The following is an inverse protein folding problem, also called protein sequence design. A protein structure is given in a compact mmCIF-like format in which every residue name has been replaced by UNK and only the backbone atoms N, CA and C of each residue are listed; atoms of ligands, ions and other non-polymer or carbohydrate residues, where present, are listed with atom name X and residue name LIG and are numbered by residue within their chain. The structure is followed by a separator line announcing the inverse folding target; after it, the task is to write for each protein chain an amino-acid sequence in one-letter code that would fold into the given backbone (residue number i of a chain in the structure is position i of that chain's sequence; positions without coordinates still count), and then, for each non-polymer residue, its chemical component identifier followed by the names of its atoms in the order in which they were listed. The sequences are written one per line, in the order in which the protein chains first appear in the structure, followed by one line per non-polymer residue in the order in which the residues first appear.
data_IF_310843498637
#
_entry.id   IF_310843498637
#
_cell.length_a   1.000
_cell.length_b   1.000
_cell.length_c   1.000
_cell.angle_alpha   90.00
_cell.angle_beta   90.00
_cell.angle_gamma   90.00
#
_symmetry.space_group_name_H-M   'P 1'
#
loop_
_entity.id
_entity.type
_entity.pdbx_description
1 polymer ?
#
# COMPACT_ATOMS: atom_id res chain seq x y z
N UNK A 1 -33.04 -3.75 -6.52
CA UNK A 1 -32.31 -3.32 -5.67
C UNK A 1 -31.44 -4.46 -4.97
N UNK A 2 -30.33 -5.13 -4.85
CA UNK A 2 -29.57 -6.28 -4.36
C UNK A 2 -28.40 -5.30 -4.12
N UNK A 3 -28.42 -5.86 -2.57
CA UNK A 3 -26.86 -6.01 -2.11
C UNK A 3 -26.35 -7.33 -1.81
N UNK A 4 -24.88 -7.04 -2.12
CA UNK A 4 -23.95 -8.24 -2.14
C UNK A 4 -22.50 -7.51 -1.03
N UNK A 5 -22.42 -7.89 0.08
CA UNK A 5 -21.59 -7.19 1.11
C UNK A 5 -21.21 -8.76 1.91
N UNK A 6 -20.03 -8.48 2.27
CA UNK A 6 -18.92 -9.61 2.91
C UNK A 6 -18.83 -8.90 4.20
N UNK A 7 -19.04 -7.14 4.66
CA UNK A 7 -18.62 -6.64 5.96
C UNK A 7 -18.68 -8.06 7.37
N UNK A 8 -18.53 -7.15 8.64
CA UNK A 8 -19.13 -7.99 9.28
C UNK A 8 -20.65 -7.36 9.48
N UNK A 9 -21.39 -7.76 10.60
CA UNK A 9 -22.69 -7.41 10.44
C UNK A 9 -23.13 -6.13 10.95
N UNK A 10 -22.19 -6.02 11.97
CA UNK A 10 -22.18 -4.43 12.92
C UNK A 10 -21.26 -3.62 11.70
N UNK A 11 -20.65 -3.17 10.83
CA UNK A 11 -20.31 -2.38 10.20
C UNK A 11 -21.44 -2.33 8.82
N UNK A 12 -22.11 -3.57 8.31
CA UNK A 12 -23.00 -3.31 7.31
C UNK A 12 -24.44 -2.46 7.91
N UNK A 13 -24.50 -2.51 8.87
CA UNK A 13 -26.29 -1.73 9.48
C UNK A 13 -26.00 -0.71 8.92
N UNK A 14 -24.98 0.49 9.08
CA UNK A 14 -25.69 1.78 9.06
C UNK A 14 -25.64 2.36 7.36
N UNK A 15 -24.16 1.57 6.54
CA UNK A 15 -24.28 1.73 5.10
C UNK A 15 -25.67 1.25 4.24
N UNK A 16 -26.68 0.34 5.32
CA UNK A 16 -27.73 -0.13 4.22
C UNK A 16 -28.48 0.65 4.53
N UNK A 17 -28.56 1.91 4.99
CA UNK A 17 -29.42 3.09 5.46
C UNK A 17 -28.94 4.23 4.41
N UNK A 18 -27.83 4.34 3.24
CA UNK A 18 -27.85 4.94 2.52
C UNK A 18 -28.86 5.12 1.51
N UNK A 19 -29.16 6.27 0.69
CA UNK A 19 -30.02 6.37 -0.24
C UNK A 19 -29.52 5.60 -1.71
N UNK A 20 -29.61 4.47 -1.59
CA UNK A 20 -28.99 3.59 -2.75
C UNK A 20 -30.58 3.44 -3.65
N UNK A 21 -31.70 3.95 -3.47
CA UNK A 21 -32.35 4.08 -4.46
C UNK A 21 -32.13 5.38 -5.58
N UNK A 22 -31.55 6.28 -5.12
CA UNK A 22 -30.80 7.74 -6.34
C UNK A 22 -29.69 7.55 -6.57
N UNK A 23 -29.20 8.17 -7.72
CA UNK A 23 -28.03 8.43 -8.60
C UNK A 23 -27.19 8.68 -7.58
N UNK A 24 -25.70 8.33 -7.23
CA UNK A 24 -25.02 8.83 -6.41
C UNK A 24 -24.43 10.23 -6.65
N UNK A 25 -24.14 10.90 -7.19
CA UNK A 25 -24.05 12.14 -7.98
C UNK A 25 -24.79 13.02 -7.23
N UNK A 26 -26.26 12.40 -6.86
CA UNK A 26 -27.51 13.72 -6.62
C UNK A 26 -27.81 13.04 -4.86
N UNK A 27 -27.01 12.71 -4.23
CA UNK A 27 -26.69 11.99 -2.48
C UNK A 27 -26.69 13.38 -2.05
N UNK A 28 -27.56 13.55 -1.05
CA UNK A 28 -27.71 14.79 0.08
C UNK A 28 -27.49 13.80 1.21
N UNK A 29 -26.98 13.25 2.16
CA UNK A 29 -26.51 12.66 3.49
C UNK A 29 -25.31 12.93 4.07
N UNK A 30 -25.53 13.62 5.56
CA UNK A 30 -24.74 14.14 6.59
C UNK A 30 -23.24 13.82 6.33
N UNK A 31 -23.46 11.80 6.59
CA UNK A 31 -22.04 11.12 6.13
C UNK A 31 -21.22 11.24 5.08
N UNK A 32 -21.87 12.21 3.91
CA UNK A 32 -20.59 12.59 2.83
C UNK A 32 -19.76 13.23 3.02
N UNK A 33 -18.47 12.91 2.82
CA UNK A 33 -17.34 13.47 3.18
C UNK A 33 -16.60 13.95 1.68
N UNK A 34 -16.19 15.27 1.90
CA UNK A 34 -15.09 15.40 0.62
C UNK A 34 -13.77 15.15 0.71
N UNK A 35 -13.30 14.05 0.05
CA UNK A 35 -11.74 14.05 -0.09
C UNK A 35 -11.82 14.59 -1.31
N UNK A 36 -10.49 15.82 -0.99
CA UNK A 36 -9.91 16.46 -2.17
C UNK A 36 -8.98 15.33 -3.01
N UNK A 37 -9.34 14.39 -3.95
CA UNK A 37 -8.62 13.68 -4.17
C UNK A 37 -8.62 14.47 -5.41
N UNK A 38 -7.18 14.60 -6.13
CA UNK A 38 -6.30 15.10 -7.41
C UNK A 38 -6.23 14.06 -8.68
N UNK A 39 -7.49 13.83 -9.32
CA UNK A 39 -7.21 12.31 -10.19
C UNK A 39 -8.91 12.81 -11.20
N UNK A 40 -8.68 12.84 -11.99
CA UNK A 40 -9.35 12.57 -13.20
C UNK A 40 -10.26 11.11 -12.92
N UNK A 41 -11.61 11.01 -12.59
CA UNK A 41 -12.10 9.48 -12.62
C UNK A 41 -13.30 9.76 -13.74
N UNK A 42 -13.29 8.31 -14.50
CA UNK A 42 -13.76 8.22 -15.63
C UNK A 42 -15.87 7.92 -14.58
N UNK A 43 -15.28 8.13 -13.54
CA UNK A 43 -16.61 6.84 -12.39
C UNK A 43 -16.73 8.40 -11.28
N UNK A 44 -18.38 8.61 -11.30
CA UNK A 44 -18.52 9.45 -9.88
C UNK A 44 -18.17 8.51 -9.05
N UNK A 45 -17.32 8.96 -8.09
CA UNK A 45 -16.35 8.76 -6.62
C UNK A 45 -16.99 9.45 -5.56
N UNK A 46 -17.73 8.95 -4.63
CA UNK A 46 -18.44 9.62 -3.26
C UNK A 46 -17.84 8.98 -2.18
N UNK A 47 -17.37 9.68 -0.81
CA UNK A 47 -16.82 8.88 0.48
C UNK A 47 -17.52 8.93 1.58
N UNK A 48 -17.80 7.99 2.14
CA UNK A 48 -19.27 8.06 3.42
C UNK A 48 -18.27 7.69 4.32
N UNK A 49 -18.31 8.81 5.75
CA UNK A 49 -18.04 7.94 6.94
C UNK A 49 -19.19 7.53 7.66
N UNK A 50 -19.09 6.14 8.35
CA UNK A 50 -20.18 5.18 8.75
C UNK A 50 -19.43 4.69 9.97
N UNK A 51 -19.79 4.92 11.29
CA UNK A 51 -19.17 4.18 12.33
C UNK A 51 -17.62 4.76 12.88
N UNK A 52 -17.22 5.51 12.15
CA UNK A 52 -15.66 5.72 12.37
C UNK A 52 -14.81 4.91 11.31
N UNK A 53 -15.53 4.52 9.98
CA UNK A 53 -15.19 4.07 8.90
C UNK A 53 -15.63 4.86 7.81
N UNK A 54 -14.10 4.88 6.76
CA UNK A 54 -14.61 6.15 5.90
C UNK A 54 -14.32 4.71 4.11
N UNK A 55 -15.67 4.75 3.77
CA UNK A 55 -15.70 4.09 2.55
C UNK A 55 -15.74 5.09 1.38
N UNK A 56 -15.37 4.74 0.27
CA UNK A 56 -15.52 5.00 -1.30
C UNK A 56 -16.47 4.19 -1.71
N UNK A 57 -17.55 5.24 -2.34
CA UNK A 57 -18.09 4.84 -3.68
C UNK A 57 -18.24 4.77 -4.70
N UNK A 58 -17.89 3.80 -5.93
CA UNK A 58 -17.97 4.06 -7.20
C UNK A 58 -19.40 3.88 -7.90
N UNK A 59 -19.65 4.67 -8.75
CA UNK A 59 -20.76 4.67 -9.62
C UNK A 59 -20.44 3.68 -10.61
N UNK A 60 -21.25 2.30 -11.41
CA UNK A 60 -20.23 2.50 -12.47
C UNK A 60 -21.33 1.04 -13.24
N UNK A 61 -21.42 0.80 -14.05
CA UNK A 61 -21.87 -0.20 -14.78
C UNK A 61 -22.14 -1.38 -14.12
N UNK A 62 -23.61 -2.67 -14.24
CA UNK A 62 -23.80 -3.06 -13.07
C UNK A 62 -22.54 -4.60 -13.66
N UNK A 63 -22.52 -5.07 -14.59
CA UNK A 63 -21.15 -5.65 -15.01
C UNK A 63 -20.16 -5.49 -14.46
N UNK A 64 -19.60 -4.07 -14.80
CA UNK A 64 -18.41 -3.98 -14.09
C UNK A 64 -18.45 -4.30 -12.57
N UNK A 65 -18.87 -3.69 -12.17
CA UNK A 65 -19.68 -3.79 -10.68
C UNK A 65 -19.09 -4.94 -10.28
N UNK A 66 -19.96 -5.78 -10.89
CA UNK A 66 -19.93 -7.19 -10.02
C UNK A 66 -18.36 -8.18 -10.40
N UNK A 67 -17.37 -7.56 -11.61
CA UNK A 67 -16.25 -8.13 -12.31
C UNK A 67 -15.17 -7.83 -11.09
N UNK A 68 -15.11 -6.48 -10.55
CA UNK A 68 -14.56 -6.01 -10.05
C UNK A 68 -14.45 -6.43 -8.34
N UNK A 69 -15.57 -6.14 -8.08
CA UNK A 69 -16.13 -6.95 -7.17
C UNK A 69 -15.57 -7.98 -6.48
N UNK A 70 -15.67 -9.31 -7.56
CA UNK A 70 -14.98 -10.69 -7.96
C UNK A 70 -13.30 -10.86 -7.75
N UNK A 71 -12.65 -9.68 -8.88
CA UNK A 71 -11.54 -9.44 -8.55
C UNK A 71 -10.87 -9.19 -7.44
N UNK A 72 -11.13 -7.88 -6.42
CA UNK A 72 -10.58 -7.76 -5.24
C UNK A 72 -10.94 -8.49 -4.44
N UNK A 73 -11.85 -9.27 -4.44
CA UNK A 73 -12.13 -10.27 -3.44
C UNK A 73 -10.94 -11.40 -3.71
N UNK A 74 -10.81 -11.66 -5.00
CA UNK A 74 -9.85 -12.65 -5.01
C UNK A 74 -8.56 -12.26 -4.65
N UNK A 75 -7.74 -10.68 -5.21
CA UNK A 75 -6.69 -10.17 -4.63
C UNK A 75 -6.68 -10.53 -2.95
N UNK A 76 -7.59 -10.17 -2.36
CA UNK A 76 -7.68 -10.11 -0.98
C UNK A 76 -7.25 -11.66 -0.26
N UNK A 77 -8.17 -12.99 -1.05
CA UNK A 77 -7.61 -14.05 -0.69
C UNK A 77 -5.99 -14.61 -1.01
N UNK A 78 -5.62 -13.94 -2.01
CA UNK A 78 -3.93 -14.01 -2.39
C UNK A 78 -3.11 -13.29 -1.63
N UNK A 79 -3.71 -12.43 -0.99
CA UNK A 79 -2.90 -11.16 -0.06
C UNK A 79 -1.72 -10.18 -0.93
N UNK A 80 -2.31 -10.25 -2.43
CA UNK A 80 -1.58 -9.11 -3.01
C UNK A 80 -2.37 -7.49 -2.33
N UNK A 81 -1.63 -6.70 -1.91
CA UNK A 81 -2.12 -5.21 -2.08
C UNK A 81 -3.10 -4.45 -2.86
N UNK A 82 -4.29 -4.66 -2.15
CA UNK A 82 -5.27 -3.66 -2.82
C UNK A 82 -6.58 -3.28 -1.98
N UNK A 83 -7.01 -2.32 -2.82
CA UNK A 83 -8.09 -1.89 -1.87
C UNK A 83 -9.14 -2.85 -1.06
N UNK A 84 -9.38 -3.05 0.13
CA UNK A 84 -10.64 -3.70 0.56
C UNK A 84 -11.98 -3.04 0.02
N UNK A 85 -12.99 -4.18 -0.65
CA UNK A 85 -13.60 -4.43 -1.28
C UNK A 85 -14.60 -4.94 -0.49
N UNK A 86 -15.82 -3.91 0.08
CA UNK A 86 -17.26 -4.34 1.53
C UNK A 86 -18.27 -5.12 0.38
N UNK A 87 -18.73 -4.68 -0.66
CA UNK A 87 -19.72 -4.74 -1.61
C UNK A 87 -20.02 -4.39 -2.81
N UNK A 88 -21.07 -4.75 -3.31
CA UNK A 88 -21.28 -4.18 -4.24
C UNK A 88 -23.20 -3.72 -3.91
N UNK A 89 -23.44 -2.92 -4.68
CA UNK A 89 -25.40 -2.52 -5.06
C UNK A 89 -25.77 -2.50 -6.36
N UNK A 90 -26.56 -3.79 -6.35
CA UNK A 90 -26.82 -3.70 -7.70
C UNK A 90 -28.51 -3.96 -8.30
N UNK A 91 -28.99 -4.14 -8.96
CA UNK A 91 -30.51 -3.95 -9.49
C UNK A 91 -31.31 -2.92 -9.04
N UNK A 92 -30.16 -1.30 -8.86
CA UNK A 92 -31.35 -0.38 -8.39
C UNK A 92 -32.04 0.34 -9.42
N UNK A 93 -32.24 0.44 -10.33
CA UNK A 93 -33.23 0.39 -11.05
C UNK A 93 -32.99 0.99 -12.46
N UNK A 94 -33.94 1.32 -13.44
CA UNK A 94 -33.43 1.56 -14.62
C UNK A 94 -32.74 2.62 -15.19
N UNK A 95 -32.75 3.74 -14.34
CA UNK A 95 -31.85 4.92 -13.80
C UNK A 95 -30.61 5.28 -13.00
N UNK A 96 -30.37 4.19 -12.57
CA UNK A 96 -29.09 3.93 -11.61
C UNK A 96 -28.50 3.08 -11.68
N UNK A 97 -27.26 3.80 -11.89
CA UNK A 97 -25.87 1.92 -12.17
C UNK A 97 -25.80 1.45 -10.96
N UNK A 98 -25.06 0.64 -10.87
CA UNK A 98 -24.16 0.13 -9.39
C UNK A 98 -23.56 0.66 -8.87
N UNK A 99 -23.10 0.36 -7.68
CA UNK A 99 -21.77 0.81 -6.63
C UNK A 99 -21.26 -0.05 -6.53
N UNK A 100 -20.07 -0.05 -6.81
CA UNK A 100 -19.16 -1.10 -5.47
C UNK A 100 -18.98 -0.23 -4.86
N UNK A 101 -18.24 -0.67 -3.61
CA UNK A 101 -18.34 0.49 -2.24
C UNK A 101 -16.74 -0.53 -1.54
N UNK A 102 -15.91 0.25 -1.28
CA UNK A 102 -14.73 -0.33 -0.88
C UNK A 102 -14.03 0.68 0.56
N UNK A 103 -13.37 -0.16 1.48
CA UNK A 103 -12.87 0.64 2.57
C UNK A 103 -11.65 1.93 1.99
N UNK A 104 -11.86 2.91 2.61
CA UNK A 104 -10.60 3.90 2.08
C UNK A 104 -9.36 3.27 2.69
N UNK A 105 -8.41 3.46 1.97
CA UNK A 105 -7.18 2.91 2.80
C UNK A 105 -6.20 4.46 3.62
N UNK A 106 -6.62 4.10 4.62
CA UNK A 106 -6.18 4.81 5.93
C UNK A 106 -4.57 5.53 5.45
N UNK A 107 -3.90 6.69 5.74
CA UNK A 107 -3.19 7.00 5.64
C UNK A 107 -2.23 7.51 3.92
N UNK A 108 -2.52 6.79 3.34
CA UNK A 108 -2.04 6.17 1.85
C UNK A 108 -2.13 8.01 1.30
N UNK A 109 -1.09 7.89 0.08
CA UNK A 109 -0.70 9.14 -0.49
C UNK A 109 -1.16 8.58 -1.87
N UNK A 110 -1.14 9.94 -2.84
CA UNK A 110 -1.16 9.63 -4.57
C UNK A 110 0.11 9.90 -4.70
N UNK A 111 0.51 9.47 -6.19
CA UNK A 111 1.97 9.70 -6.85
C UNK A 111 2.30 11.30 -6.88
N UNK A 112 1.24 12.26 -7.26
CA UNK A 112 1.31 13.98 -7.13
C UNK A 112 1.64 14.06 -5.79
N UNK A 113 1.20 13.77 -4.92
CA UNK A 113 1.70 14.44 -3.27
C UNK A 113 2.94 13.97 -3.00
N UNK A 114 3.10 12.76 -3.61
CA UNK A 114 4.71 12.01 -3.03
C UNK A 114 5.41 13.20 -3.82
N UNK A 115 5.76 13.69 -5.16
CA UNK A 115 6.34 14.57 -6.11
C UNK A 115 6.37 15.84 -5.66
N UNK A 116 4.71 16.16 -4.74
CA UNK A 116 5.09 17.56 -4.67
C UNK A 116 5.66 17.91 -3.12
N UNK A 117 6.06 16.89 -2.36
CA UNK A 117 6.55 16.91 -1.14
C UNK A 117 7.28 15.75 -0.33
N UNK A 118 9.01 15.83 -1.69
CA UNK A 118 9.35 14.64 -1.62
C UNK A 118 10.43 14.52 -0.07
N UNK A 119 9.92 13.50 0.60
CA UNK A 119 10.77 12.84 1.68
C UNK A 119 12.07 12.13 1.69
N UNK A 120 13.44 12.45 2.09
CA UNK A 120 13.96 11.93 2.26
C UNK A 120 14.57 10.68 1.20
N UNK A 121 14.66 10.86 0.08
CA UNK A 121 15.67 10.76 -1.33
C UNK A 121 14.77 10.88 -2.90
N UNK A 122 15.10 10.20 -3.80
CA UNK A 122 14.40 10.43 -5.07
C UNK A 122 12.87 9.75 -4.96
N UNK A 123 12.03 10.78 -4.94
CA UNK A 123 10.49 9.83 -4.54
C UNK A 123 10.22 9.10 -5.78
N UNK A 124 11.04 8.84 -6.85
CA UNK A 124 10.70 8.14 -8.16
C UNK A 124 11.22 6.84 -8.02
N UNK A 125 12.29 6.44 -7.43
CA UNK A 125 12.52 5.01 -7.17
C UNK A 125 12.02 4.20 -6.30
N UNK A 126 12.00 5.11 -4.94
CA UNK A 126 11.17 4.37 -4.13
C UNK A 126 9.19 3.71 -4.45
N UNK A 127 9.01 4.90 -5.49
CA UNK A 127 7.31 4.51 -6.17
C UNK A 127 8.02 3.85 -6.95
N UNK A 128 8.63 3.48 -8.30
CA UNK A 128 8.97 2.32 -8.85
C UNK A 128 9.31 1.13 -8.41
N UNK A 129 9.88 1.04 -7.44
CA UNK A 129 9.89 0.07 -6.42
C UNK A 129 8.81 -0.50 -6.21
N UNK A 130 8.06 0.18 -5.18
CA UNK A 130 6.90 -0.53 -4.65
C UNK A 130 5.57 -0.84 -5.67
N UNK A 131 5.51 -0.14 -7.26
CA UNK A 131 4.89 -0.17 -8.22
C UNK A 131 5.52 -1.62 -8.91
N UNK A 132 6.68 -2.01 -9.05
CA UNK A 132 7.21 -3.07 -9.62
C UNK A 132 6.92 -4.51 -8.88
N UNK A 133 6.91 -4.21 -7.45
CA UNK A 133 6.63 -5.27 -5.84
C UNK A 133 5.44 -5.78 -6.56
N UNK A 134 4.32 -4.68 -6.87
CA UNK A 134 2.98 -4.67 -6.73
C UNK A 134 2.71 -5.83 -8.16
N UNK A 135 3.14 -5.08 -9.34
CA UNK A 135 2.98 -5.78 -10.31
C UNK A 135 3.68 -7.10 -10.34
N UNK A 136 4.86 -7.25 -10.37
CA UNK A 136 5.17 -9.16 -10.05
C UNK A 136 4.33 -9.82 -9.09
N UNK A 137 3.88 -9.26 -7.72
CA UNK A 137 3.13 -10.29 -7.07
C UNK A 137 1.31 -10.82 -7.73
N UNK A 138 1.15 -9.04 -8.37
CA UNK A 138 -0.43 -9.77 -9.46
C UNK A 138 -0.02 -10.70 -10.59
N UNK A 139 1.32 -10.35 -11.19
CA UNK A 139 1.82 -11.54 -12.58
C UNK A 139 1.82 -12.87 -11.86
N UNK A 140 2.07 -13.18 -10.32
CA UNK A 140 2.51 -14.18 -9.84
C UNK A 140 1.55 -14.68 -9.55
N UNK A 141 0.09 -14.12 -8.98
CA UNK A 141 -1.38 -14.89 -9.15
C UNK A 141 -1.99 -14.75 -10.19
N UNK A 142 -1.78 -14.67 -11.07
CA UNK A 142 -2.29 -14.55 -12.14
C UNK A 142 -3.14 -13.72 -12.82
N UNK A 143 -2.90 -12.59 -12.49
CA UNK A 143 -3.62 -11.36 -12.66
C UNK A 143 -2.81 -10.40 -13.68
N UNK A 144 -3.55 -10.08 -14.66
CA UNK A 144 -3.32 -9.55 -15.52
C UNK A 144 -3.87 -7.95 -15.14
N UNK A 145 -3.32 -7.01 -15.34
CA UNK A 145 -3.83 -5.75 -14.56
C UNK A 145 -4.82 -4.85 -15.94
N UNK A 146 -4.38 -4.84 -16.89
CA UNK A 146 -4.70 -4.01 -17.97
C UNK A 146 -4.59 -2.69 -18.00
N UNK A 147 -4.63 -2.00 -16.84
CA UNK A 147 -4.34 -0.37 -16.49
C UNK A 147 -3.42 -0.22 -15.42
N UNK A 148 -2.54 -0.20 -15.67
CA UNK A 148 -1.22 -0.59 -14.37
C UNK A 148 -0.73 1.04 -14.65
N UNK A 149 -1.58 1.84 -13.40
CA UNK A 149 -0.95 3.41 -13.84
C UNK A 149 -0.67 3.84 -12.40
N UNK A 150 0.04 4.93 -12.24
CA UNK A 150 0.04 5.65 -10.63
C UNK A 150 -0.88 6.44 -10.18
N UNK A 151 -2.18 6.42 -11.62
CA UNK A 151 -3.26 6.99 -10.66
C UNK A 151 -4.05 5.86 -10.36
N UNK A 152 -3.96 4.80 -10.96
CA UNK A 152 -4.63 3.62 -10.26
C UNK A 152 -4.36 3.11 -8.57
N UNK A 153 -3.35 3.67 -8.38
CA UNK A 153 -1.96 3.19 -7.66
C UNK A 153 -2.35 4.02 -6.29
N UNK A 154 -2.23 3.43 -5.10
CA UNK A 154 -2.26 4.19 -3.91
C UNK A 154 -0.96 3.64 -3.17
N UNK A 155 -0.33 4.73 -2.37
CA UNK A 155 1.01 4.45 -1.57
C UNK A 155 0.93 4.83 0.00
N UNK A 156 1.41 3.55 0.62
CA UNK A 156 1.43 3.90 1.96
C UNK A 156 2.56 3.86 2.02
N UNK A 157 2.96 4.23 3.59
CA UNK A 157 4.61 3.87 3.95
C UNK A 157 4.38 2.90 4.74
N UNK A 158 5.63 1.80 4.81
CA UNK A 158 5.72 0.87 5.23
C UNK A 158 7.43 0.63 5.94
N UNK A 159 7.56 1.06 7.12
CA UNK A 159 9.03 1.43 7.24
C UNK A 159 10.53 2.14 6.32
N UNK A 160 10.32 3.06 6.42
CA UNK A 160 11.14 3.30 5.23
C UNK A 160 10.58 3.24 3.86
N UNK A 161 9.89 2.01 3.44
CA UNK A 161 9.82 2.21 2.06
C UNK A 161 8.10 2.35 1.52
N UNK A 162 7.82 2.29 0.48
CA UNK A 162 6.55 2.02 0.15
C UNK A 162 5.92 1.10 -0.48
N UNK A 163 4.81 0.88 0.27
CA UNK A 163 3.91 -0.39 -0.65
C UNK A 163 2.58 0.37 -0.92
N UNK A 164 2.56 -0.18 -2.44
CA UNK A 164 1.78 0.48 -3.38
C UNK A 164 0.31 -0.82 -3.25
N UNK A 165 -0.51 -0.11 -3.75
CA UNK A 165 -2.27 -0.73 -3.15
C UNK A 165 -2.53 -0.45 -5.07
N UNK A 166 -3.26 -1.41 -4.97
CA UNK A 166 -4.37 -1.77 -6.45
C UNK A 166 -5.27 -1.27 -5.97
N UNK A 167 -5.77 -0.11 -6.84
CA UNK A 167 -7.22 0.90 -6.72
C UNK A 167 -8.23 0.71 -7.06
N UNK A 168 -7.85 -0.08 -8.66
CA UNK A 168 -9.10 -0.09 -9.49
C UNK A 168 -8.72 -1.41 -10.63
N UNK A 169 -9.62 -2.56 -10.34
CA UNK A 169 -9.25 -3.24 -11.21
C UNK A 169 -10.40 -3.30 -12.16
N UNK A 170 -10.86 -2.57 -12.86
CA UNK A 170 -12.01 -2.66 -14.05
C UNK A 170 -11.55 -3.51 -15.33
N UNK A 171 -10.67 -2.69 -15.54
CA UNK A 171 -9.70 -3.76 -16.74
C UNK A 171 -9.05 -5.27 -16.37
N UNK A 172 -9.39 -5.29 -15.20
CA UNK A 172 -7.85 -6.42 -14.97
C UNK A 172 -8.70 -7.65 -15.14
N UNK A 173 -7.94 -9.22 -15.28
CA UNK A 173 -8.27 -10.27 -15.18
C UNK A 173 -7.43 -11.37 -14.88
N UNK A 174 -8.23 -12.41 -14.18
CA UNK A 174 -7.82 -13.42 -13.36
C UNK A 174 -7.62 -14.56 -14.36
N UNK A 175 -6.28 -15.76 -14.61
CA UNK A 175 -6.00 -16.50 -15.03
C UNK A 175 -5.63 -17.43 -14.08
N UNK A 176 -5.12 -18.41 -14.68
CA UNK A 176 -4.43 -19.83 -13.29
C UNK A 176 -2.87 -19.34 -13.39
N UNK A 177 -2.51 -18.84 -14.61
CA UNK A 177 -0.88 -18.55 -14.81
C UNK A 177 -0.65 -17.54 -15.88
N UNK A 178 -0.63 -16.39 -15.75
CA UNK A 178 -0.05 -15.29 -17.24
C UNK A 178 0.74 -16.17 -17.99
N UNK A 179 0.86 -16.07 -19.38
CA UNK A 179 1.70 -16.03 -20.68
C UNK A 179 2.51 -15.62 -20.44
N UNK A 180 3.84 -15.85 -20.75
CA UNK A 180 4.69 -14.62 -21.17
C UNK A 180 4.48 -13.22 -22.31
N UNK A 181 3.65 -13.59 -23.10
CA UNK A 181 2.98 -12.53 -23.57
C UNK A 181 2.24 -11.94 -23.06
N UNK A 182 0.99 -12.10 -21.91
CA UNK A 182 0.65 -11.01 -21.82
C UNK A 182 1.02 -10.76 -20.56
N UNK A 183 2.28 -10.96 -19.85
CA UNK A 183 3.18 -10.02 -18.98
C UNK A 183 3.73 -8.70 -19.59
N UNK A 184 4.16 -9.31 -20.88
CA UNK A 184 5.04 -8.35 -21.53
C UNK A 184 3.93 -6.90 -22.17
N UNK A 185 2.66 -7.35 -22.49
CA UNK A 185 1.96 -6.82 -23.07
C UNK A 185 1.09 -5.88 -21.71
N UNK A 186 1.06 -6.00 -20.13
CA UNK A 186 0.77 -5.53 -19.11
C UNK A 186 1.75 -4.77 -18.72
N UNK A 187 2.98 -5.16 -18.50
CA UNK A 187 4.47 -4.26 -18.78
C UNK A 187 4.54 -3.58 -19.75
N UNK A 188 4.14 -3.40 -20.92
CA UNK A 188 3.83 -2.18 -21.79
C UNK A 188 3.19 -1.15 -21.80
N UNK A 189 1.75 -1.88 -20.96
CA UNK A 189 0.77 -0.62 -20.79
C UNK A 189 1.25 0.01 -19.39
N UNK A 190 1.93 -0.76 -18.56
CA UNK A 190 2.43 -0.17 -17.70
C UNK A 190 3.51 0.97 -17.60
N UNK A 191 4.70 0.52 -19.08
CA UNK A 191 5.36 1.57 -19.30
C UNK A 191 4.93 2.78 -19.89
N UNK A 192 3.69 2.37 -20.75
CA UNK A 192 2.93 4.00 -21.85
C UNK A 192 2.54 4.90 -20.66
N UNK A 193 1.45 3.74 -19.51
CA UNK A 193 0.72 4.94 -18.75
C UNK A 193 1.73 5.73 -17.64
N UNK A 194 2.93 5.15 -17.07
CA UNK A 194 3.24 5.42 -15.96
C UNK A 194 4.67 6.73 -16.87
N UNK A 195 5.15 6.40 -17.84
CA UNK A 195 5.51 7.75 -18.53
C UNK A 195 4.77 8.66 -19.41
N UNK A 196 3.14 8.77 -19.62
CA UNK A 196 2.40 9.89 -19.83
C UNK A 196 2.09 11.01 -18.68
N UNK A 197 1.58 9.73 -17.82
CA UNK A 197 1.25 10.75 -16.41
C UNK A 197 2.77 11.58 -15.27
N UNK A 198 4.43 10.73 -15.67
CA UNK A 198 5.07 12.00 -15.49
C UNK A 198 5.41 12.75 -15.81
N UNK A 199 4.90 12.66 -17.53
CA UNK A 199 4.95 13.58 -18.37
C UNK A 199 4.43 14.95 -18.35
N UNK A 200 2.68 14.34 -17.65
CA UNK A 200 1.80 15.37 -17.13
C UNK A 200 2.13 15.83 -15.49
N UNK A 201 2.69 15.21 -15.18
CA UNK A 201 3.65 15.70 -13.75
C UNK A 201 4.92 16.92 -14.02
N UNK A 202 5.80 16.59 -15.18
CA UNK A 202 6.55 17.18 -15.73
C UNK A 202 5.94 18.98 -16.22
N UNK A 203 4.62 18.63 -17.53
CA UNK A 203 4.37 20.17 -17.80
C UNK A 203 3.50 20.70 -16.70
N UNK A 204 2.70 19.99 -15.35
CA UNK A 204 2.76 20.84 -14.26
C UNK A 204 3.29 21.14 -13.62
N UNK A 205 5.18 21.38 -13.67
CA UNK A 205 5.88 21.73 -13.36
C UNK A 205 6.27 20.85 -11.66
N UNK A 206 5.57 19.60 -11.46
CA UNK A 206 5.52 18.94 -10.47
C UNK A 206 7.08 17.99 -10.09
N UNK A 207 7.64 17.67 -11.68
CA UNK A 207 8.08 17.07 -11.61
C UNK A 207 9.86 17.71 -12.26
N UNK A 208 11.00 17.64 -11.20
CA UNK A 208 12.04 18.35 -11.74
C UNK A 208 12.36 17.97 -13.37
N UNK A 209 12.67 18.83 -14.10
CA UNK A 209 13.21 19.24 -15.75
C UNK A 209 13.86 18.09 -15.82
N UNK A 210 15.18 17.66 -14.80
CA UNK A 210 16.27 16.42 -15.14
C UNK A 210 15.68 15.22 -15.21
N UNK A 211 14.53 14.97 -14.79
CA UNK A 211 13.76 13.83 -14.79
C UNK A 211 13.29 13.44 -16.27
N UNK A 212 13.69 12.57 -16.80
CA UNK A 212 13.44 12.38 -18.05
C UNK A 212 12.03 11.10 -17.75
N UNK A 213 10.80 11.57 -17.99
CA UNK A 213 9.76 10.28 -18.12
C UNK A 213 9.69 9.10 -18.71
N UNK A 214 10.54 9.18 -19.81
CA UNK A 214 10.50 8.07 -20.78
C UNK A 214 11.65 7.21 -19.70
N UNK A 215 12.99 8.24 -19.39
CA UNK A 215 14.37 6.95 -18.95
C UNK A 215 12.75 6.65 -17.79
N UNK A 216 12.75 6.84 -16.70
CA UNK A 216 11.76 6.25 -16.00
C UNK A 216 10.89 5.52 -16.14
N UNK A 217 10.26 5.26 -17.26
CA UNK A 217 9.02 4.08 -17.58
C UNK A 217 10.10 3.26 -17.71
N UNK A 218 11.40 3.31 -18.71
CA UNK A 218 12.48 2.34 -19.22
C UNK A 218 12.72 1.83 -17.82
N UNK A 219 13.26 2.48 -16.40
CA UNK A 219 13.68 1.76 -15.19
C UNK A 219 12.75 0.84 -14.69
N UNK A 220 11.52 1.22 -15.06
CA UNK A 220 10.38 0.50 -14.39
C UNK A 220 10.06 -1.24 -15.28
N UNK A 221 10.70 -0.69 -16.66
CA UNK A 221 11.15 -2.34 -17.51
C UNK A 221 11.99 -3.42 -16.97
N UNK A 222 13.25 -2.27 -16.38
CA UNK A 222 14.71 -3.41 -16.02
C UNK A 222 14.12 -3.76 -14.84
N UNK A 223 13.13 -2.64 -13.35
CA UNK A 223 13.57 -3.44 -12.52
C UNK A 223 12.47 -4.71 -11.92
N UNK A 224 11.29 -4.81 -12.99
CA UNK A 224 10.29 -5.45 -13.07
C UNK A 224 11.14 -6.60 -13.34
N UNK A 225 11.68 -6.99 -15.05
CA UNK A 225 12.44 -7.67 -15.61
C UNK A 225 13.60 -8.69 -14.33
N UNK A 226 14.55 -7.58 -14.19
CA UNK A 226 15.32 -7.64 -12.68
C UNK A 226 14.76 -8.33 -11.40
N UNK A 227 13.78 -8.41 -10.59
CA UNK A 227 12.54 -8.74 -10.14
C UNK A 227 12.10 -10.59 -10.25
N UNK A 228 11.35 -10.07 -11.73
CA UNK A 228 11.14 -11.09 -12.22
C UNK A 228 12.01 -12.57 -12.25
N UNK A 229 13.47 -12.06 -13.14
CA UNK A 229 14.11 -13.50 -13.06
C UNK A 229 14.67 -13.76 -11.80
N UNK A 230 14.90 -13.07 -10.58
CA UNK A 230 14.84 -13.40 -9.78
C UNK A 230 14.18 -14.37 -9.15
N UNK A 231 12.69 -13.63 -8.74
CA UNK A 231 12.13 -14.77 -8.50
C UNK A 231 11.78 -16.17 -9.22
N UNK A 232 12.09 -16.13 -10.40
CA UNK A 232 11.17 -17.62 -11.39
C UNK A 232 13.05 -18.61 -11.66
N UNK A 233 13.79 -17.81 -11.95
CA UNK A 233 15.60 -18.33 -12.14
C UNK A 233 15.70 -20.11 -11.78
N UNK A 234 16.02 -20.69 -12.79
CA UNK A 234 16.57 -21.74 -12.20
C UNK A 234 17.70 -22.53 -11.90
N UNK A 235 18.15 -22.60 -11.00
CA UNK A 235 19.47 -23.09 -10.72
C UNK A 235 20.00 -24.35 -10.81
N UNK A 236 21.38 -24.78 -11.31
CA UNK A 236 22.25 -26.03 -11.21
C UNK A 236 22.91 -25.87 -10.34
N UNK A 237 22.86 -26.70 -9.45
CA UNK A 237 23.44 -27.01 -8.09
C UNK A 237 24.21 -28.48 -7.88
N UNK A 238 25.36 -28.27 -7.95
CA UNK A 238 26.09 -29.51 -7.37
C UNK A 238 25.74 -29.84 -5.69
N UNK A 239 25.69 -31.60 -6.01
CA UNK A 239 25.39 -31.94 -4.90
C UNK A 239 26.18 -31.06 -3.65
N UNK A 240 27.23 -30.87 -3.69
CA UNK A 240 28.09 -30.52 -2.38
C UNK A 240 27.41 -29.09 -2.00
N UNK A 241 26.67 -28.74 -2.84
CA UNK A 241 26.66 -27.48 -2.26
C UNK A 241 24.73 -26.61 -2.29
N UNK A 242 23.70 -27.67 -2.39
CA UNK A 242 22.55 -28.43 -2.05
C UNK A 242 22.22 -26.71 -1.41
N UNK A 243 22.48 -27.63 0.20
CA UNK A 243 21.41 -27.04 1.52
C UNK A 243 21.88 -25.94 1.64
N UNK A 244 23.22 -25.27 1.30
CA UNK A 244 23.51 -23.74 1.39
C UNK A 244 22.56 -22.89 0.02
N UNK A 245 22.87 -23.90 -1.16
CA UNK A 245 22.54 -22.56 -2.02
C UNK A 245 21.05 -22.96 -1.94
N UNK A 246 20.16 -23.32 -1.63
CA UNK A 246 18.63 -23.36 -1.23
C UNK A 246 18.59 -22.62 -0.17
N UNK A 247 19.08 -22.78 1.20
CA UNK A 247 18.97 -21.67 2.74
C UNK A 247 19.02 -20.20 1.86
N UNK A 248 20.61 -20.09 1.17
CA UNK A 248 20.43 -18.95 0.78
C UNK A 248 19.34 -18.21 -0.24
N UNK A 249 18.94 -18.97 -1.05
CA UNK A 249 18.03 -18.38 -1.87
C UNK A 249 16.79 -18.32 -1.29
N UNK A 250 16.51 -19.54 -0.35
CA UNK A 250 14.73 -19.09 0.25
C UNK A 250 15.31 -17.80 1.33
N UNK A 251 16.23 -17.46 2.08
CA UNK A 251 16.84 -16.26 3.03
C UNK A 251 16.15 -14.85 1.32
N UNK A 252 16.80 -15.35 0.84
CA UNK A 252 17.21 -13.84 -0.56
C UNK A 252 15.41 -13.46 -0.93
N UNK A 253 14.49 -14.82 -1.00
CA UNK A 253 13.35 -14.43 -1.55
C UNK A 253 12.51 -14.03 -0.27
N UNK A 254 12.70 -14.46 0.87
CA UNK A 254 12.10 -13.88 1.94
C UNK A 254 12.42 -12.19 2.13
N UNK A 255 13.91 -11.78 2.01
CA UNK A 255 14.33 -10.47 2.25
C UNK A 255 13.74 -9.41 0.96
N UNK A 256 12.84 -10.13 -0.32
CA UNK A 256 12.01 -9.58 -1.27
C UNK A 256 10.98 -9.57 -0.37
N UNK A 257 10.06 -10.27 -0.15
CA UNK A 257 9.32 -10.32 0.31
C UNK A 257 8.48 -11.43 -0.14
N UNK A 258 8.71 -12.52 -0.53
CA UNK A 258 8.51 -13.83 -1.27
C UNK A 258 8.16 -14.88 -0.64
N UNK A 259 7.31 -15.53 -0.35
CA UNK A 259 7.91 -16.88 0.42
C UNK A 259 7.87 -17.91 -1.24
N UNK A 260 9.27 -19.35 -0.81
CA UNK A 260 8.80 -20.37 -1.70
C UNK A 260 7.64 -21.27 -1.11
N UNK A 261 6.77 -21.25 -2.14
CA UNK A 261 5.27 -21.99 -2.30
C UNK A 261 6.16 -23.46 -2.27
N UNK A 262 7.06 -23.96 -3.30
CA UNK A 262 7.61 -25.00 -3.47
C UNK A 262 8.84 -25.32 -4.12
N UNK A 263 9.90 -26.07 -3.38
CA UNK A 263 10.72 -26.60 -3.87
C UNK A 263 11.16 -27.94 -4.44
N UNK A 264 11.18 -27.89 -5.97
CA UNK A 264 12.08 -29.23 -6.99
C UNK A 264 13.20 -28.94 -6.82
N UNK A 265 13.08 -30.07 -6.80
CA UNK A 265 15.15 -30.55 -7.39
C UNK A 265 14.69 -31.91 -8.35
N UNK A 266 15.22 -31.41 -9.99
CA UNK A 266 15.46 -32.42 -11.00
C UNK A 266 16.74 -32.88 -11.16
N UNK A 267 16.84 -34.14 -10.82
CA UNK A 267 18.10 -34.43 -11.34
C UNK A 267 18.59 -34.13 -12.72
N UNK A 268 19.56 -34.22 -13.34
CA UNK A 268 20.01 -33.88 -14.80
C UNK A 268 21.57 -34.36 -15.14
N UNK A 269 21.84 -34.94 -16.30
CA UNK A 269 23.27 -35.00 -16.18
C UNK A 269 24.48 -34.24 -16.32
N UNK A 270 24.27 -33.24 -15.52
CA UNK A 270 25.17 -32.04 -15.17
C UNK A 270 25.01 -31.69 -13.29
N UNK A 271 23.69 -32.20 -13.21
CA UNK A 271 23.93 -32.27 -11.50
C UNK A 271 22.14 -31.69 -10.99
N UNK A 272 21.80 -31.49 -9.86
CA UNK A 272 20.23 -31.10 -9.76
C UNK A 272 20.04 -29.36 -9.94
N UNK A 273 18.59 -29.67 -10.64
CA UNK A 273 18.30 -28.29 -11.30
C UNK A 273 17.50 -27.95 -10.15
N UNK A 274 17.35 -26.75 -9.65
CA UNK A 274 16.45 -26.03 -8.52
C UNK A 274 15.72 -25.43 -9.13
N UNK A 275 14.31 -25.80 -9.06
CA UNK A 275 13.13 -24.85 -9.27
C UNK A 275 12.78 -24.56 -7.79
N UNK A 276 12.64 -23.21 -8.07
CA UNK A 276 12.13 -22.53 -6.49
C UNK A 276 10.28 -21.98 -7.62
N UNK A 277 9.51 -22.35 -6.95
CA UNK A 277 8.00 -21.67 -7.07
C UNK A 277 7.89 -20.65 -6.24
N UNK A 278 8.11 -19.68 -6.02
CA UNK A 278 7.51 -18.35 -5.83
C UNK A 278 5.78 -18.34 -5.83
N UNK A 279 5.76 -18.14 -4.29
CA UNK A 279 4.58 -17.19 -4.13
C UNK A 279 4.58 -15.77 -3.26
N UNK A 280 4.00 -15.75 -3.97
CA UNK A 280 3.73 -13.82 -2.82
C UNK A 280 3.29 -14.55 -1.29
N UNK A 281 4.26 -14.12 -0.42
CA UNK A 281 4.21 -14.44 1.01
C UNK A 281 2.91 -13.97 1.05
N UNK A 282 2.40 -15.23 1.92
CA UNK A 282 1.13 -14.93 3.14
C UNK A 282 1.13 -13.45 3.10
N UNK A 283 0.92 -12.54 2.53
CA UNK A 283 1.23 -11.55 3.01
C UNK A 283 0.33 -11.03 4.13
N UNK A 284 1.19 -10.93 5.50
CA UNK A 284 1.02 -10.52 6.81
C UNK A 284 0.97 -11.55 7.90
N UNK A 285 2.16 -12.61 8.02
CA UNK A 285 3.00 -13.00 8.47
C UNK A 285 3.72 -12.23 9.79
N UNK A 286 4.34 -11.45 9.16
CA UNK A 286 4.60 -10.62 10.51
C UNK A 286 3.69 -9.73 11.36
N UNK A 287 2.65 -9.08 10.58
CA UNK A 287 1.47 -8.35 10.98
C UNK A 287 0.53 -9.36 11.81
N UNK A 288 0.33 -10.64 11.19
CA UNK A 288 -0.72 -11.30 12.26
C UNK A 288 -0.05 -11.37 13.36
N UNK A 289 1.49 -11.96 13.31
CA UNK A 289 2.16 -11.76 14.70
C UNK A 289 2.04 -10.72 15.64
N UNK A 290 2.61 -10.02 14.80
CA UNK A 290 2.56 -8.32 15.98
C UNK A 290 1.25 -8.28 16.44
N UNK A 291 -0.21 -8.27 15.37
CA UNK A 291 -1.50 -8.19 15.77
C UNK A 291 -2.33 -9.02 17.03
N UNK A 292 -1.53 -10.50 16.73
CA UNK A 292 -2.15 -11.51 17.84
C UNK A 292 -1.31 -11.18 19.18
N UNK A 293 -0.28 -10.78 19.32
CA UNK A 293 0.54 -10.19 20.22
C UNK A 293 0.45 -9.07 20.96
N UNK A 294 -0.05 -8.13 20.10
CA UNK A 294 -0.06 -6.59 21.19
C UNK A 294 -1.62 -6.12 20.15
N UNK A 295 -2.02 -6.73 19.34
CA UNK A 295 -3.24 -5.45 19.01
C UNK A 295 -3.01 -4.96 17.80
N UNK A 296 -1.66 -4.49 17.68
CA UNK A 296 -1.19 -3.54 17.02
C UNK A 296 -1.82 -3.99 15.28
N UNK A 297 -2.12 -3.12 14.32
CA UNK A 297 -2.48 -2.93 12.81
C UNK A 297 -1.01 -2.30 12.57
N UNK A 298 -0.68 -2.72 11.73
CA UNK A 298 0.94 -2.52 11.08
C UNK A 298 0.95 -3.29 9.13
N UNK A 299 1.89 -2.68 8.99
CA UNK A 299 2.06 -3.13 7.36
C UNK A 299 3.32 -3.86 7.82
N UNK A 300 3.63 -4.62 6.77
CA UNK A 300 4.61 -5.97 6.91
C UNK A 300 5.51 -5.77 7.56
N UNK A 301 6.18 -4.38 6.90
CA UNK A 301 8.25 -4.32 7.49
C UNK A 301 7.97 -3.66 8.68
N UNK A 302 6.92 -2.70 9.15
CA UNK A 302 6.80 -2.26 10.33
C UNK A 302 6.40 -3.51 11.05
N UNK A 303 5.74 -4.21 10.58
CA UNK A 303 5.17 -5.31 12.33
C UNK A 303 6.85 -6.47 12.18
N UNK A 304 7.70 -6.36 10.87
CA UNK A 304 8.93 -6.88 11.55
C UNK A 304 9.46 -6.64 12.03
N UNK A 305 9.87 -5.11 12.27
CA UNK A 305 10.77 -4.26 12.81
C UNK A 305 9.93 -3.78 14.56
N UNK A 306 8.84 -4.01 14.62
CA UNK A 306 7.98 -3.99 15.77
C UNK A 306 8.40 -5.20 16.52
N UNK A 307 8.29 -6.47 15.83
CA UNK A 307 8.29 -7.82 16.39
C UNK A 307 10.24 -7.30 17.35
N UNK A 308 10.77 -7.45 16.19
CA UNK A 308 12.40 -7.32 16.12
C UNK A 308 12.73 -6.00 17.65
N UNK A 309 12.09 -5.10 17.61
CA UNK A 309 12.04 -4.06 18.80
C UNK A 309 11.46 -5.35 20.11
N UNK A 310 10.47 -5.63 20.10
CA UNK A 310 10.06 -6.65 21.24
C UNK A 310 10.81 -7.74 21.46
N UNK A 311 11.38 -8.30 20.60
CA UNK A 311 12.30 -9.30 21.10
C UNK A 311 13.42 -8.63 21.76
N UNK A 312 13.93 -7.46 21.23
CA UNK A 312 15.60 -6.27 22.41
C UNK A 312 15.11 -6.32 23.90
N UNK A 313 13.38 -5.76 23.52
CA UNK A 313 13.40 -5.19 24.55
C UNK A 313 13.32 -6.34 26.10
N UNK A 314 12.69 -7.84 25.30
CA UNK A 314 12.42 -9.22 26.26
C UNK A 314 14.04 -8.81 26.45
N UNK A 315 14.99 -9.46 25.60
CA UNK A 315 16.97 -9.17 26.26
C UNK A 315 16.81 -8.85 27.08
N UNK A 316 16.77 -7.10 27.00
CA UNK A 316 16.86 -6.27 27.93
C UNK A 316 16.53 -6.54 29.47
N UNK A 317 15.09 -7.25 29.52
CA UNK A 317 14.31 -7.34 30.51
C UNK A 317 15.42 -8.82 31.50
N UNK A 318 15.10 -9.78 30.66
CA UNK A 318 15.89 -11.01 31.08
C UNK A 318 17.31 -10.53 32.09
N UNK A 319 18.04 -9.60 31.11
CA UNK A 319 19.06 -9.36 31.84
C UNK A 319 18.92 -8.56 33.17
N UNK A 320 17.91 -7.58 32.63
CA UNK A 320 17.30 -6.44 34.32
C UNK A 320 17.29 -7.49 35.31
N UNK A 321 16.03 -8.69 34.69
CA UNK A 321 15.31 -9.22 36.35
C UNK A 321 15.93 -10.42 36.45
N UNK A 322 17.27 -10.78 35.71
CA UNK A 322 18.27 -11.97 35.58
C UNK A 322 17.29 -13.39 35.66
N UNK A 323 16.03 -13.63 35.09
CA UNK A 323 15.57 -14.57 34.13
C UNK A 323 14.61 -14.77 33.17
N UNK A 324 14.66 -15.60 32.54
CA UNK A 324 14.03 -15.46 31.53
C UNK A 324 12.20 -15.25 31.58
N UNK A 325 12.01 -14.40 30.46
CA UNK A 325 10.64 -13.43 30.40
C UNK A 325 10.26 -14.53 28.94
N UNK A 326 9.10 -14.57 29.13
CA UNK A 326 8.24 -15.17 28.04
C UNK A 326 7.82 -13.96 26.88
N UNK A 327 7.80 -14.25 25.73
CA UNK A 327 7.16 -13.46 24.57
C UNK A 327 6.45 -13.14 25.13
N UNK A 328 5.24 -13.27 25.50
CA UNK A 328 3.67 -12.22 25.53
C UNK A 328 4.00 -11.51 26.61
N UNK A 329 4.59 -11.67 27.67
CA UNK A 329 4.74 -10.96 29.23
C UNK A 329 5.75 -9.84 28.43
N UNK A 330 6.93 -10.50 27.93
CA UNK A 330 7.65 -8.91 26.97
C UNK A 330 6.43 -8.04 26.07
N UNK A 331 5.58 -8.57 25.03
CA UNK A 331 5.01 -7.65 24.35
C UNK A 331 4.14 -7.16 25.33
N UNK A 332 3.42 -7.59 25.83
CA UNK A 332 2.74 -6.75 26.93
C UNK A 332 3.59 -5.73 27.89
N UNK A 333 4.02 -5.62 28.18
CA UNK A 333 5.07 -4.87 28.52
C UNK A 333 5.67 -3.72 27.89
N UNK A 334 6.65 -3.87 26.70
CA UNK A 334 6.66 -3.53 25.99
C UNK A 334 5.83 -2.13 25.03
N UNK A 335 4.32 -2.99 24.82
CA UNK A 335 3.18 -1.98 24.67
C UNK A 335 3.10 -0.96 25.68
N UNK A 336 2.83 -1.52 26.35
CA UNK A 336 2.22 -0.23 27.56
C UNK A 336 3.51 0.62 28.11
N UNK A 337 5.08 0.12 28.00
CA UNK A 337 6.42 0.82 28.71
C UNK A 337 6.84 1.70 27.77
N UNK A 338 6.35 1.19 25.84
CA UNK A 338 7.83 1.97 25.04
C UNK A 338 6.90 2.34 23.84
N UNK A 339 5.64 1.81 23.38
CA UNK A 339 4.74 1.92 22.40
C UNK A 339 4.08 2.83 22.81
N UNK A 340 3.00 2.74 23.79
CA UNK A 340 1.88 3.22 24.12
C UNK A 340 2.57 4.78 24.69
N UNK A 341 3.63 4.91 25.34
CA UNK A 341 4.32 5.40 25.61
C UNK A 341 4.61 6.59 24.92
N UNK A 342 5.17 6.22 23.66
CA UNK A 342 5.62 7.16 22.75
C UNK A 342 4.41 7.75 21.91
N UNK A 343 3.22 6.95 21.48
CA UNK A 343 2.02 7.38 21.22
C UNK A 343 1.45 8.45 21.86
N UNK A 344 1.27 8.36 23.05
CA UNK A 344 0.58 9.46 24.01
C UNK A 344 1.39 10.57 23.80
N UNK A 345 2.57 10.62 23.86
CA UNK A 345 3.41 12.10 23.56
C UNK A 345 3.46 12.87 22.26
N UNK A 346 2.69 12.27 21.20
CA UNK A 346 2.55 13.01 20.12
C UNK A 346 1.70 14.27 20.18
N UNK A 347 2.07 15.34 19.77
CA UNK A 347 1.21 16.62 19.99
C UNK A 347 -0.03 16.14 19.17
N UNK A 348 -1.19 16.62 19.43
CA UNK A 348 -2.58 16.13 19.41
C UNK A 348 -2.86 16.58 17.46
N UNK A 349 -2.11 18.01 17.13
CA UNK A 349 -2.42 18.50 15.46
C UNK A 349 -1.69 17.44 15.14
N UNK A 350 -0.85 16.35 14.93
CA UNK A 350 0.23 15.79 14.98
C UNK A 350 0.25 14.46 14.57
N UNK A 351 -1.48 13.82 15.47
CA UNK A 351 -1.65 12.46 14.86
C UNK A 351 -1.37 11.50 13.99
N UNK A 352 -1.97 12.21 13.25
CA UNK A 352 -2.94 11.36 11.73
C UNK A 352 -2.22 12.25 10.96
N UNK A 353 -0.96 12.58 11.28
CA UNK A 353 0.43 13.05 10.37
C UNK A 353 0.52 11.25 9.53
N UNK A 354 0.75 10.61 10.25
CA UNK A 354 1.27 8.81 9.32
C UNK A 354 0.55 7.92 10.18
N UNK A 355 0.54 7.06 10.22
CA UNK A 355 -0.06 5.38 10.91
C UNK A 355 0.82 5.45 11.94
N UNK A 356 -0.14 4.91 13.22
CA UNK A 356 0.76 4.77 14.59
C UNK A 356 2.07 4.16 14.78
N UNK A 357 1.90 2.81 14.13
CA UNK A 357 3.21 2.43 13.72
C UNK A 357 4.16 2.79 13.08
N UNK A 358 3.82 3.42 11.95
CA UNK A 358 5.17 4.57 10.97
C UNK A 358 5.57 5.30 12.16
N UNK A 359 4.89 6.02 12.84
CA UNK A 359 5.65 7.30 13.55
C UNK A 359 6.57 6.63 14.89
N UNK A 360 6.13 5.88 15.03
CA UNK A 360 6.95 4.70 16.16
C UNK A 360 8.41 3.81 15.46
N UNK A 361 8.14 3.78 14.49
CA UNK A 361 9.10 3.22 13.61
C UNK A 361 10.28 4.09 13.17
N UNK A 362 9.78 5.54 12.92
CA UNK A 362 10.41 6.85 12.07
C UNK A 362 10.95 6.96 13.27
N UNK A 363 10.66 7.27 15.12
CA UNK A 363 11.02 7.41 15.92
C UNK A 363 12.23 6.42 16.22
N UNK A 364 12.03 5.66 16.09
CA UNK A 364 13.46 4.41 16.15
C UNK A 364 14.43 4.46 15.36
N UNK A 365 13.93 4.81 14.12
CA UNK A 365 15.42 5.52 13.09
C UNK A 365 16.23 6.48 13.60
N UNK A 366 15.12 7.64 14.02
CA UNK A 366 15.51 8.83 14.75
C UNK A 366 16.45 9.13 15.97
N UNK A 367 16.46 7.69 16.87
CA UNK A 367 17.13 7.14 18.46
C UNK A 367 18.14 6.75 17.72
N UNK A 368 18.63 6.27 16.61
CA UNK A 368 19.21 5.51 16.18
C UNK A 368 20.47 6.15 15.49
N UNK A 369 19.88 7.64 14.66
CA UNK A 369 20.64 8.68 14.12
C UNK A 369 21.15 9.69 14.90
N UNK A 370 20.77 9.46 15.92
CA UNK A 370 20.74 11.02 17.48
C UNK A 370 22.10 9.96 18.22
N UNK A 371 21.99 8.68 18.47
CA UNK A 371 22.86 7.92 19.21
C UNK A 371 23.77 7.74 18.75
N UNK A 372 24.08 7.81 17.28
CA UNK A 372 25.47 7.83 16.27
C UNK A 372 26.22 9.03 16.34
N UNK A 373 25.38 10.49 16.31
CA UNK A 373 25.58 11.36 16.33
C UNK A 373 26.74 12.04 18.10
N UNK A 374 25.75 11.26 19.19
CA UNK A 374 26.08 11.68 20.59
C UNK A 374 27.10 10.85 20.66
N UNK A 375 27.35 9.40 19.63
CA UNK A 375 28.47 8.24 20.29
C UNK A 375 27.71 7.45 21.69
N UNK A 376 26.44 7.38 22.16
CA UNK A 376 25.77 6.73 23.32
C UNK A 376 24.48 6.81 22.73
N UNK A 377 23.61 5.85 23.39
CA UNK A 377 22.34 5.74 23.16
C UNK A 377 21.68 6.87 23.87
N UNK A 378 20.25 7.32 23.62
CA UNK A 378 19.67 8.55 24.37
C UNK A 378 18.45 8.49 24.34
N UNK A 379 18.37 7.06 24.30
CA UNK A 379 16.71 6.43 24.39
C UNK A 379 15.82 6.62 23.65
N UNK A 380 14.84 6.21 23.90
CA UNK A 380 13.16 6.25 22.94
C UNK A 380 12.21 7.77 23.16
N UNK A 381 12.67 7.83 24.56
CA UNK A 381 11.61 9.12 25.15
C UNK A 381 12.26 10.67 24.53
N UNK A 382 13.82 10.62 24.57
CA UNK A 382 14.36 11.44 24.30
C UNK A 382 14.53 11.94 22.67
N UNK A 383 14.55 10.92 21.88
CA UNK A 383 14.29 10.86 20.18
C UNK A 383 12.95 10.83 20.34
N UNK A 384 11.94 10.20 21.03
CA UNK A 384 10.65 10.91 20.68
C UNK A 384 10.27 11.91 20.61
N UNK A 385 10.66 12.94 21.47
CA UNK A 385 10.32 14.31 21.46
C UNK A 385 11.28 15.44 20.70
N UNK A 386 12.21 15.04 20.26
CA UNK A 386 12.99 15.26 18.70
C UNK A 386 12.44 15.28 17.95
N UNK A 387 11.93 14.19 17.20
CA UNK A 387 11.15 13.33 16.07
C UNK A 387 9.75 14.45 16.08
N UNK A 388 9.19 14.63 17.32
CA UNK A 388 7.94 14.96 17.69
C UNK A 388 8.10 16.92 17.07
N UNK A 389 9.22 17.30 17.25
CA UNK A 389 9.55 18.36 17.39
C UNK A 389 9.86 19.27 16.10
N UNK A 390 11.12 18.52 15.44
CA UNK A 390 11.80 18.80 14.53
C UNK A 390 11.34 17.85 12.89
N UNK A 391 10.50 16.58 12.98
CA UNK A 391 10.26 16.17 11.76
C UNK A 391 9.07 15.82 11.46
N UNK A 392 8.57 15.47 12.59
CA UNK A 392 6.96 14.65 12.50
C UNK A 392 6.15 16.31 11.55
N UNK A 393 6.48 17.58 12.00
CA UNK A 393 5.79 18.76 11.46
C UNK A 393 5.84 18.84 10.29
N UNK A 394 6.95 18.52 9.67
CA UNK A 394 7.35 18.56 8.51
C UNK A 394 6.73 17.91 7.22
N UNK A 395 5.89 16.49 7.89
CA UNK A 395 5.04 15.51 7.39
C UNK A 395 3.89 15.80 6.75
N UNK A 396 3.63 15.83 5.34
CA UNK A 396 2.33 16.40 5.06
C UNK A 396 1.07 15.34 5.58
N UNK A 397 0.74 16.12 5.72
CA UNK A 397 -1.27 15.64 5.77
C UNK A 397 -1.59 14.45 4.89
N UNK A 398 -2.08 13.02 5.62
CA UNK A 398 -2.45 12.10 4.47
C UNK A 398 -3.88 12.86 3.82
N UNK A 399 -4.37 12.26 2.71
CA UNK A 399 -5.68 12.37 2.37
C UNK A 399 -6.36 11.98 3.86
N UNK A 400 -6.99 13.07 4.42
CA UNK A 400 -7.72 12.79 5.38
C UNK A 400 -9.42 13.37 4.78
N UNK A 401 -10.44 13.38 5.36
CA UNK A 401 -11.85 13.68 5.25
C UNK A 401 -11.65 15.40 6.30
N UNK A 402 -11.79 16.21 5.30
CA UNK A 402 -11.82 17.83 5.85
C UNK A 402 -12.31 18.01 7.26
N UNK A 403 -11.32 18.26 8.01
CA UNK A 403 -11.57 19.39 9.16
C UNK A 403 -11.90 20.66 8.77
N UNK A 404 -12.39 21.94 8.64
CA UNK A 404 -12.82 23.10 8.63
C UNK A 404 -11.52 23.82 7.63
N UNK A 405 -12.24 24.61 7.17
CA UNK A 405 -12.12 26.02 6.86
C UNK A 405 -10.91 26.59 6.85
N UNK A 406 -9.93 26.86 5.49
CA UNK A 406 -9.35 28.37 5.69
C UNK A 406 -9.82 28.77 4.06
N UNK A 407 -10.76 29.93 3.61
CA UNK A 407 -10.49 30.35 2.41
C UNK A 407 -8.96 30.91 2.06
N UNK A 408 -8.80 30.34 0.76
CA UNK A 408 -8.23 30.78 0.05
C UNK A 408 -8.71 31.32 -1.30
N UNK A 409 -9.42 32.50 -1.57
CA UNK A 409 -10.58 32.84 -2.70
C UNK A 409 -8.83 32.80 -3.70
N UNK A 410 -9.93 32.89 -4.99
CA UNK A 410 -9.72 33.44 -6.29
C UNK A 410 -8.69 33.16 -7.14
N UNK A 411 -10.34 32.82 -8.66
CA UNK A 411 -9.56 33.14 -9.96
C UNK A 411 -10.31 32.42 -10.99
N UNK A 412 -11.52 32.93 -10.75
CA UNK A 412 -12.32 33.12 -12.27
C UNK A 412 -11.92 33.77 -13.37
N UNK A 413 -11.32 32.81 -14.06
CA UNK A 413 -11.38 33.33 -15.63
C UNK A 413 -12.38 32.78 -16.63
N UNK A 414 -13.51 33.03 -16.34
CA UNK A 414 -13.99 33.09 -17.69
C UNK A 414 -13.61 33.60 -19.13
N UNK A 415 -13.95 32.70 -19.75
CA UNK A 415 -13.01 32.81 -21.44
C UNK A 415 -13.94 31.94 -22.09
N UNK A 416 -15.13 32.55 -22.40
CA UNK A 416 -15.87 31.78 -23.66
C UNK A 416 -15.21 31.79 -25.11
N UNK A 417 -15.22 31.17 -25.33
CA UNK A 417 -14.85 31.28 -26.91
C UNK A 417 -15.87 30.53 -27.75
N UNK A 418 -16.57 31.41 -28.26
CA UNK A 418 -17.82 31.27 -29.49
C UNK A 418 -17.18 30.30 -30.77
N UNK A 419 -17.74 29.25 -31.49
CA UNK A 419 -17.38 28.95 -32.38
C UNK A 419 -18.05 29.68 -33.94
N UNK A 420 -17.03 30.38 -34.54
CA UNK A 420 -17.42 30.23 -35.98
C UNK A 420 -15.97 30.31 -36.67
N UNK A 421 -16.93 29.86 -37.87
CA UNK A 421 -15.91 29.74 -39.24
C UNK A 421 -14.92 28.68 -39.87
N UNK A 422 -15.29 27.95 -41.26
CA UNK A 422 -14.77 27.28 -42.16
C UNK A 422 -14.44 25.99 -42.17
#
# INVERSE_FOLDING_TARGET
MRFVFSPPADEAAGLLTLPWSEPLKEWQDDRLVEIRMRGISRHVVRFVEDSGELYALKSMGEGLARREYRLLRSLAETGVPAVSVVGTVVDRGRDADAILVTRFLDYSTTYRALFSNPRGGEPTDRLLDALVELLVRLHLCGFFWGDCSLSNTLFRQDAGRLEAYLVDAETSEQHPTLTDGQRDWDLELAWERVGGELADLQAGQLLPPEVDPIEVADDLRRRYQALWDELTREEILRPEEQRYRIAERLRRLNELGFDAGEVELVSTGEGNRLRVRTRVAESGHHRRQLFMRTGIDAEENQARRLLNDIASFRGYLEQKDGHQVSETLAASRWLEEVYDAVLAAIPEGLRDRLAPAEIFHEVLEHRWYLSEQAGRDIGTTAAARSYFETVLPQVPAPLSAGADGAETADGDADGAVSPELA
#
